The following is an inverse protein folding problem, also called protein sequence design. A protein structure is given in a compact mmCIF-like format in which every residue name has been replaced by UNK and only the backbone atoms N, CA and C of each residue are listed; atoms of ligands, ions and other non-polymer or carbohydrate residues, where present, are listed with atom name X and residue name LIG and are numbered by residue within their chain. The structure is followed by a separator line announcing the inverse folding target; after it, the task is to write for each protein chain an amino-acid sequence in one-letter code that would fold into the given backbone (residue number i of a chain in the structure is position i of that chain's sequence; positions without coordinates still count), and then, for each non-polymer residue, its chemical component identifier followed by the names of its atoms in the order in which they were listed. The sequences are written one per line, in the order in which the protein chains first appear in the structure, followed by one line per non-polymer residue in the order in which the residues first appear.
data_IF_146503994143
#
_entry.id   IF_146503994143
#
_cell.length_a   1.000
_cell.length_b   1.000
_cell.length_c   1.000
_cell.angle_alpha   90.00
_cell.angle_beta   90.00
_cell.angle_gamma   90.00
#
_symmetry.space_group_name_H-M   'P 1'
#
loop_
_entity.id
_entity.type
_entity.pdbx_description
1 polymer ?
#
# COMPACT_ATOMS: atom_id res chain seq x y z
N UNK A 1 11.67 0.87 -20.79
CA UNK A 1 12.18 1.81 -20.09
C UNK A 1 11.45 1.90 -18.95
N UNK A 2 10.42 1.99 -18.50
CA UNK A 2 9.42 2.03 -17.08
C UNK A 2 10.12 1.63 -16.08
N UNK A 3 10.99 -0.13 -15.82
CA UNK A 3 11.40 -0.83 -14.99
C UNK A 3 12.91 -0.39 -15.02
N UNK A 4 13.91 0.18 -16.28
CA UNK A 4 14.63 1.10 -15.54
C UNK A 4 14.91 2.32 -14.60
N UNK A 5 14.18 3.06 -14.83
CA UNK A 5 13.21 4.24 -14.21
C UNK A 5 12.95 3.83 -13.14
N UNK A 6 12.61 2.70 -12.62
CA UNK A 6 11.90 2.20 -11.31
C UNK A 6 13.33 1.84 -10.33
N UNK A 7 13.67 0.89 -11.24
CA UNK A 7 15.37 0.62 -10.54
C UNK A 7 16.32 2.12 -9.82
N UNK A 8 16.18 3.04 -10.83
CA UNK A 8 16.82 4.24 -10.93
C UNK A 8 16.71 5.37 -9.72
N UNK A 9 15.60 5.29 -9.82
CA UNK A 9 14.48 5.88 -8.40
C UNK A 9 14.70 5.36 -7.04
N UNK A 10 14.50 4.01 -7.22
CA UNK A 10 14.25 3.21 -6.17
C UNK A 10 16.18 2.56 -4.96
N UNK A 11 17.26 3.03 -6.27
CA UNK A 11 18.37 3.47 -5.99
C UNK A 11 18.49 4.23 -5.27
N UNK A 12 18.34 5.51 -5.73
CA UNK A 12 18.65 6.88 -5.17
C UNK A 12 18.17 7.11 -3.91
N UNK A 13 16.39 6.74 -4.04
CA UNK A 13 15.70 6.92 -2.76
C UNK A 13 16.26 6.22 -1.76
N UNK A 14 16.80 5.09 -1.75
CA UNK A 14 16.96 4.22 -1.11
C UNK A 14 18.27 4.80 -0.22
N UNK A 15 19.69 5.35 -1.04
CA UNK A 15 20.47 5.82 -0.69
C UNK A 15 20.38 7.33 -0.20
N UNK A 16 19.28 7.92 -0.53
CA UNK A 16 18.94 9.58 -0.05
C UNK A 16 18.02 9.03 1.31
N UNK A 17 17.34 8.66 1.69
CA UNK A 17 16.51 8.36 2.71
C UNK A 17 17.34 7.14 3.80
N UNK A 18 18.28 6.30 3.48
CA UNK A 18 18.90 5.12 4.46
C UNK A 18 18.71 5.90 6.00
N UNK A 19 19.89 7.17 6.21
CA UNK A 19 19.91 7.84 7.78
C UNK A 19 18.22 8.21 8.03
N UNK A 20 17.47 8.60 7.61
CA UNK A 20 15.80 8.50 7.33
C UNK A 20 15.43 7.09 8.51
N UNK A 21 15.48 6.03 7.51
CA UNK A 21 15.14 4.80 7.57
C UNK A 21 15.57 4.09 8.94
N UNK A 22 16.96 4.53 9.58
CA UNK A 22 18.26 3.78 10.29
C UNK A 22 17.12 4.50 11.33
N UNK A 23 16.87 5.88 11.88
CA UNK A 23 16.26 6.42 12.77
C UNK A 23 14.75 5.87 12.94
N UNK A 24 14.14 5.59 11.87
CA UNK A 24 12.89 4.81 12.10
C UNK A 24 12.92 3.76 12.97
N UNK A 25 14.13 2.89 12.06
CA UNK A 25 14.48 1.41 13.06
C UNK A 25 14.52 1.49 14.13
N UNK A 26 15.34 2.51 15.12
CA UNK A 26 16.10 2.75 15.96
C UNK A 26 14.69 3.56 16.80
N UNK A 27 13.87 3.91 16.73
CA UNK A 27 12.52 4.10 17.36
C UNK A 27 11.56 3.46 17.11
N UNK A 28 11.38 2.42 16.33
CA UNK A 28 10.76 1.81 16.02
C UNK A 28 11.05 0.18 17.32
N UNK A 29 12.27 -0.01 17.57
CA UNK A 29 12.97 -1.03 18.13
C UNK A 29 13.13 -0.59 19.57
N UNK A 30 13.02 0.86 20.07
CA UNK A 30 12.76 1.41 21.32
C UNK A 30 11.18 1.23 21.79
N UNK A 31 10.73 1.75 20.67
CA UNK A 31 8.98 2.04 21.64
C UNK A 31 8.29 0.70 21.39
N UNK A 32 8.67 -0.43 20.32
CA UNK A 32 7.51 -1.49 20.16
C UNK A 32 8.63 -2.94 19.84
N UNK A 33 9.46 -2.34 19.91
CA UNK A 33 10.70 -4.20 20.36
C UNK A 33 11.02 -4.97 19.20
N UNK A 34 10.83 -5.88 19.02
CA UNK A 34 11.07 -6.55 17.34
C UNK A 34 10.03 -7.52 16.92
N UNK A 35 9.58 -7.62 15.60
CA UNK A 35 10.43 -7.09 14.75
C UNK A 35 10.16 -5.99 14.44
N UNK A 36 10.76 -5.30 13.80
CA UNK A 36 11.08 -3.56 13.09
C UNK A 36 10.38 -3.68 12.11
N UNK A 37 10.57 -4.35 10.84
CA UNK A 37 9.94 -5.02 9.77
C UNK A 37 8.57 -5.90 9.81
N UNK A 38 7.34 -5.47 9.24
CA UNK A 38 6.31 -6.30 9.40
C UNK A 38 6.42 -6.84 7.53
N UNK A 39 5.85 -8.01 7.19
CA UNK A 39 5.81 -8.83 5.95
C UNK A 39 4.92 -9.18 5.80
N UNK A 40 4.03 -8.70 4.64
CA UNK A 40 2.51 -9.36 4.63
C UNK A 40 2.73 -10.41 3.09
N UNK A 41 1.76 -11.34 2.99
CA UNK A 41 1.85 -11.44 1.65
C UNK A 41 0.57 -10.79 0.96
N UNK A 42 0.79 -10.63 -0.31
CA UNK A 42 -0.42 -9.27 -1.15
C UNK A 42 -0.18 -10.23 -2.63
N UNK A 43 -1.32 -10.04 -3.32
CA UNK A 43 -0.83 -10.12 -4.96
C UNK A 43 -0.32 -9.03 -5.64
N UNK A 44 0.39 -9.91 -6.66
CA UNK A 44 1.73 -9.12 -7.34
C UNK A 44 0.78 -9.67 -8.68
N UNK A 45 1.88 -9.06 -10.02
CA UNK A 45 1.35 -9.62 -11.30
C UNK A 45 1.19 -10.87 -11.25
N UNK A 46 -0.23 -10.49 -12.35
CA UNK A 46 -0.80 -11.89 -12.34
C UNK A 46 -1.39 -12.56 -11.58
N UNK A 47 -1.90 -11.57 -9.70
CA UNK A 47 -1.99 -12.53 -8.43
C UNK A 47 -1.19 -12.97 -8.38
N UNK A 48 0.04 -13.44 -8.71
CA UNK A 48 0.85 -14.22 -8.05
C UNK A 48 1.41 -13.64 -6.46
N UNK A 49 1.48 -14.29 -5.64
CA UNK A 49 1.65 -13.90 -4.26
C UNK A 49 2.99 -13.32 -4.10
N UNK A 50 3.71 -12.21 -3.33
CA UNK A 50 4.69 -11.55 -2.68
C UNK A 50 4.43 -10.91 -1.28
N UNK A 51 5.82 -11.05 -0.30
CA UNK A 51 6.09 -10.50 0.40
C UNK A 51 6.32 -8.83 0.32
N UNK A 52 5.39 -8.47 0.75
CA UNK A 52 5.23 -6.84 0.82
C UNK A 52 5.95 -6.23 2.00
N UNK A 53 6.83 -5.44 2.39
CA UNK A 53 7.73 -5.16 3.69
C UNK A 53 7.11 -3.84 3.78
N UNK A 54 6.62 -3.62 5.57
CA UNK A 54 7.04 -2.64 5.81
C UNK A 54 7.71 -2.37 7.16
N UNK A 55 7.66 -0.44 7.70
CA UNK A 55 7.81 -0.60 9.30
C UNK A 55 6.44 -1.17 9.87
N UNK A 56 7.03 -1.84 10.91
CA UNK A 56 6.20 -1.58 12.07
C UNK A 56 5.17 -0.40 12.63
N UNK A 57 4.39 -0.09 12.71
CA UNK A 57 3.22 0.54 13.46
C UNK A 57 2.41 0.52 14.22
N UNK A 58 2.27 -0.59 14.58
CA UNK A 58 1.44 -0.75 15.53
C UNK A 58 1.77 -1.94 16.60
N UNK A 59 1.68 -2.34 17.38
CA UNK A 59 1.70 -3.40 18.47
C UNK A 59 0.87 -4.31 18.52
N UNK A 60 1.79 -5.40 19.19
CA UNK A 60 0.86 -7.08 19.10
C UNK A 60 0.22 -6.88 20.53
N UNK A 61 -0.44 -5.55 20.74
CA UNK A 61 -1.33 -5.98 21.99
C UNK A 61 -2.49 -6.49 21.71
N UNK A 62 -2.99 -7.50 23.05
CA UNK A 62 -4.06 -8.41 22.95
C UNK A 62 -4.76 -8.58 24.02
N UNK A 63 -6.41 -8.82 24.03
CA UNK A 63 -7.22 -8.94 25.24
C UNK A 63 -6.94 -10.30 26.18
N UNK A 64 -7.58 -10.37 26.94
CA UNK A 64 -7.59 -11.25 27.59
C UNK A 64 -7.40 -12.56 27.57
N UNK A 65 -8.46 -13.08 26.02
CA UNK A 65 -8.34 -14.17 25.99
C UNK A 65 -7.47 -14.52 24.42
N UNK A 66 -6.04 -13.80 24.39
CA UNK A 66 -5.12 -13.73 23.56
C UNK A 66 -5.46 -13.45 21.94
N UNK A 67 -6.56 -12.45 21.93
CA UNK A 67 -6.71 -12.09 20.58
C UNK A 67 -6.34 -11.10 20.09
N UNK A 68 -5.96 -10.32 19.12
CA UNK A 68 -5.20 -9.03 18.66
C UNK A 68 -6.19 -7.74 19.03
N UNK A 69 -5.95 -6.55 19.74
CA UNK A 69 -6.98 -5.33 20.46
C UNK A 69 -7.64 -4.94 18.69
N UNK A 70 -8.11 -4.28 18.50
CA UNK A 70 -8.75 -3.17 17.72
C UNK A 70 -7.41 -2.31 17.16
N UNK A 71 -7.05 -1.93 16.00
CA UNK A 71 -6.47 -1.46 15.16
C UNK A 71 -6.02 -0.37 15.76
N UNK A 72 -7.12 0.74 16.27
CA UNK A 72 -6.96 1.95 16.86
C UNK A 72 -6.06 1.66 18.60
N UNK A 73 -6.57 0.91 19.11
CA UNK A 73 -5.48 0.42 20.55
C UNK A 73 -4.47 0.15 19.75
N UNK A 74 -3.97 -0.59 19.07
CA UNK A 74 -2.80 -1.02 18.66
C UNK A 74 -1.52 0.06 18.47
N UNK A 75 -2.73 1.24 17.30
CA UNK A 75 -1.73 2.27 16.86
C UNK A 75 -1.06 3.31 17.91
N UNK A 76 0.32 3.20 17.59
CA UNK A 76 1.09 3.99 18.54
C UNK A 76 1.25 5.37 17.71
N UNK A 77 1.72 5.93 18.60
CA UNK A 77 1.85 7.85 18.36
C UNK A 77 2.65 7.48 17.10
N UNK A 78 3.69 7.16 17.14
CA UNK A 78 4.76 6.74 16.21
C UNK A 78 4.27 5.83 15.09
N UNK A 79 3.87 5.13 15.43
CA UNK A 79 2.93 4.70 13.96
C UNK A 79 2.13 5.63 13.20
N UNK A 80 1.50 6.42 14.28
CA UNK A 80 0.24 7.76 13.44
C UNK A 80 1.60 8.60 12.55
N UNK A 81 2.72 8.61 13.30
CA UNK A 81 3.55 9.64 12.88
C UNK A 81 3.67 8.89 10.80
N UNK A 82 4.21 7.70 11.56
CA UNK A 82 5.00 7.35 9.80
C UNK A 82 3.99 7.23 9.17
N UNK A 83 2.62 6.42 9.29
CA UNK A 83 1.81 6.35 8.18
C UNK A 83 1.17 7.90 7.97
N UNK A 84 1.58 8.91 8.61
CA UNK A 84 1.14 10.28 8.27
C UNK A 84 1.89 10.67 6.94
N UNK A 85 2.93 10.52 7.29
CA UNK A 85 4.09 10.76 5.98
C UNK A 85 4.85 9.57 5.03
N UNK A 86 3.85 8.76 5.43
CA UNK A 86 4.10 7.43 4.58
C UNK A 86 5.55 6.78 4.54
N UNK A 87 6.03 7.11 6.32
CA UNK A 87 7.53 6.54 6.20
C UNK A 87 7.57 4.59 6.20
N UNK A 88 6.14 3.96 6.92
CA UNK A 88 6.12 3.01 6.94
C UNK A 88 6.10 1.88 5.76
N UNK A 89 6.04 2.92 4.58
CA UNK A 89 5.62 2.10 3.28
C UNK A 89 7.54 2.21 2.73
N UNK A 90 8.41 3.32 3.50
CA UNK A 90 9.82 2.56 2.88
C UNK A 90 10.40 1.51 2.34
N UNK A 91 10.19 0.56 3.48
CA UNK A 91 11.09 -0.86 2.50
C UNK A 91 10.69 -1.48 1.33
N UNK A 92 9.27 -1.34 1.06
CA UNK A 92 8.94 -1.24 -0.12
C UNK A 92 9.57 -1.16 -1.38
N UNK A 93 10.67 0.01 -1.27
CA UNK A 93 11.71 0.71 -1.54
C UNK A 93 12.69 -1.26 -2.21
N UNK A 94 12.57 -1.64 -1.78
CA UNK A 94 13.21 -3.04 -1.52
C UNK A 94 12.65 -4.51 -2.36
N UNK A 95 11.01 -3.70 -2.63
CA UNK A 95 10.44 -5.15 -3.78
C UNK A 95 10.35 -4.50 -4.67
N UNK A 96 10.63 -2.85 -4.32
CA UNK A 96 11.05 -3.14 -6.16
C UNK A 96 12.06 -2.74 -6.42
N UNK A 97 13.29 -2.97 -5.72
CA UNK A 97 14.88 -3.87 -6.43
C UNK A 97 14.35 -5.07 -6.91
N UNK A 98 13.66 -6.28 -5.86
CA UNK A 98 13.16 -7.09 -6.17
C UNK A 98 12.98 -7.54 -7.55
N UNK A 99 11.87 -6.76 -7.85
CA UNK A 99 10.62 -6.79 -9.58
C UNK A 99 9.52 -7.13 -8.90
N UNK A 100 8.79 -7.19 -7.39
CA UNK A 100 7.78 -7.40 -7.00
C UNK A 100 6.95 -6.78 -7.43
N UNK A 101 7.30 -5.02 -6.99
CA UNK A 101 6.84 -3.80 -7.00
C UNK A 101 7.24 -2.78 -8.15
N UNK A 102 6.41 -2.10 -8.57
CA UNK A 102 6.62 -0.58 -9.14
C UNK A 102 6.39 0.54 -8.39
N UNK A 103 7.15 1.67 -9.03
CA UNK A 103 6.74 2.77 -8.44
C UNK A 103 5.40 3.05 -8.65
N UNK A 104 5.37 3.17 -9.29
CA UNK A 104 3.83 3.29 -9.95
C UNK A 104 2.86 2.02 -10.56
N UNK A 105 1.97 2.00 -10.17
CA UNK A 105 0.87 0.83 -10.12
C UNK A 105 -0.14 0.91 -9.06
N UNK A 106 -1.53 -0.42 -9.85
CA UNK A 106 -2.86 -0.31 -8.28
C UNK A 106 -1.83 -0.85 -7.25
N UNK A 107 -2.21 -0.70 -6.13
CA UNK A 107 -1.90 -0.34 -4.63
C UNK A 107 -2.06 -2.21 -4.95
N UNK A 108 -1.32 -3.37 -4.01
CA UNK A 108 -1.36 -4.76 -3.68
C UNK A 108 -2.65 -4.52 -2.55
N UNK A 109 -3.84 -4.99 -2.87
CA UNK A 109 -4.64 -5.11 -1.77
C UNK A 109 -4.27 -6.77 -0.84
N UNK A 110 -5.56 -7.46 0.06
CA UNK A 110 -5.23 -8.70 1.06
C UNK A 110 -5.00 -9.71 0.08
N UNK A 111 -5.10 -10.83 -0.23
CA UNK A 111 -4.87 -11.90 -1.11
C UNK A 111 -6.16 -12.33 -0.92
N UNK A 112 -7.29 -12.63 0.32
CA UNK A 112 -8.81 -12.70 0.67
C UNK A 112 -9.43 -12.24 -0.31
N UNK A 113 -9.12 -11.11 -1.24
CA UNK A 113 -10.03 -10.47 -2.28
C UNK A 113 -9.50 -10.83 -3.78
N UNK A 114 -8.76 -11.54 -3.59
CA UNK A 114 -8.15 -12.56 -5.39
C UNK A 114 -9.98 -12.76 -5.82
N UNK A 115 -10.69 -13.86 -5.25
CA UNK A 115 -11.84 -14.81 -5.37
C UNK A 115 -12.89 -13.91 -5.75
N UNK A 116 -12.91 -12.60 -4.87
CA UNK A 116 -13.94 -11.63 -4.86
C UNK A 116 -14.15 -10.74 -6.31
N UNK A 117 -12.85 -10.42 -7.31
CA UNK A 117 -13.07 -9.89 -8.10
C UNK A 117 -13.75 -10.14 -9.51
N UNK A 118 -14.29 -9.29 -9.68
CA UNK A 118 -14.93 -9.62 -11.46
C UNK A 118 -13.88 -9.57 -12.36
N UNK A 119 -14.29 -10.42 -14.02
CA UNK A 119 -13.29 -10.09 -14.88
C UNK A 119 -12.68 -8.74 -15.17
N UNK A 120 -13.19 -7.87 -15.04
CA UNK A 120 -12.70 -6.42 -15.18
C UNK A 120 -11.71 -5.92 -14.05
N UNK A 121 -12.07 -6.25 -12.81
CA UNK A 121 -11.71 -5.92 -11.36
C UNK A 121 -10.11 -6.39 -11.48
N UNK A 122 -9.73 -8.06 -11.86
CA UNK A 122 -9.25 -9.16 -12.31
C UNK A 122 -7.90 -8.27 -13.19
N UNK A 123 -8.40 -7.24 -14.38
CA UNK A 123 -7.18 -6.74 -14.91
C UNK A 123 -6.24 -5.59 -14.33
N UNK A 124 -6.31 -5.11 -13.16
CA UNK A 124 -5.77 -4.48 -11.86
C UNK A 124 -4.38 -5.41 -11.69
N UNK A 125 -4.18 -6.85 -11.89
CA UNK A 125 -3.16 -7.46 -11.95
C UNK A 125 -2.35 -7.69 -12.96
N UNK A 126 -2.74 -7.45 -14.39
CA UNK A 126 -1.98 -7.57 -15.52
C UNK A 126 -0.73 -6.41 -16.05
N UNK A 127 -0.47 -5.65 -14.51
CA UNK A 127 1.05 -4.84 -14.70
C UNK A 127 1.31 -4.93 -13.12
N UNK A 128 2.39 -4.97 -12.95
CA UNK A 128 2.97 -4.49 -11.75
C UNK A 128 2.64 -3.68 -10.38
N UNK A 129 2.00 -4.39 -9.26
CA UNK A 129 1.45 -3.37 -8.52
C UNK A 129 2.58 -2.42 -7.46
N UNK A 130 2.22 -1.18 -7.16
CA UNK A 130 2.80 0.16 -7.12
C UNK A 130 2.98 0.50 -5.61
N UNK A 131 4.05 1.05 -5.40
CA UNK A 131 4.10 2.06 -4.00
C UNK A 131 2.78 2.90 -3.73
N UNK A 132 2.90 3.73 -4.76
CA UNK A 132 1.55 4.77 -5.68
C UNK A 132 1.24 4.20 -6.61
N UNK A 133 -0.33 4.55 -7.09
CA UNK A 133 -1.32 4.74 -8.31
C UNK A 133 -2.33 5.91 -8.23
N UNK A 134 -2.51 5.74 -9.80
CA UNK A 134 -3.79 6.51 -10.24
C UNK A 134 -5.31 6.61 -8.56
N UNK A 135 -5.52 5.55 -8.23
CA UNK A 135 -6.65 5.32 -7.08
C UNK A 135 -5.96 5.96 -5.76
N UNK A 136 -4.77 5.75 -5.41
CA UNK A 136 -4.29 6.49 -4.62
C UNK A 136 -4.19 8.00 -4.23
N UNK A 137 -3.40 8.87 -5.40
CA UNK A 137 -3.64 9.64 -5.65
C UNK A 137 -4.86 10.51 -5.49
N UNK A 138 -5.88 10.39 -6.51
CA UNK A 138 -7.38 10.17 -6.68
C UNK A 138 -8.40 10.39 -5.62
N UNK A 139 -8.25 9.87 -4.21
CA UNK A 139 -8.80 9.89 -3.33
C UNK A 139 -8.40 8.94 -2.26
N UNK A 140 -7.64 8.28 -2.65
CA UNK A 140 -7.17 7.27 -1.56
C UNK A 140 -7.74 6.03 -0.96
N UNK A 141 -8.49 6.23 0.75
CA UNK A 141 -9.16 5.77 1.50
C UNK A 141 -10.92 6.39 1.24
N UNK A 142 -10.87 7.37 0.44
CA UNK A 142 -12.24 8.44 1.04
C UNK A 142 -12.99 7.95 -0.72
N UNK A 143 -12.86 7.33 -1.44
CA UNK A 143 -13.28 6.61 -2.64
C UNK A 143 -14.03 5.02 -2.12
N UNK A 144 -15.25 4.82 -2.79
CA UNK A 144 -15.66 3.33 -3.56
C UNK A 144 -14.82 2.78 -3.01
N UNK A 145 -15.11 1.21 -3.90
CA UNK A 145 -14.27 0.04 -3.84
C UNK A 145 -14.41 0.47 -5.38
N UNK A 146 -15.53 0.16 -6.00
CA UNK A 146 -15.70 0.16 -6.99
C UNK A 146 -15.30 1.64 -8.19
N UNK A 147 -14.82 2.42 -7.21
CA UNK A 147 -14.59 3.79 -8.39
C UNK A 147 -12.88 3.42 -7.73
N UNK A 148 -12.37 2.83 -6.88
CA UNK A 148 -11.03 2.29 -6.66
C UNK A 148 -10.71 1.19 -7.88
N UNK A 149 -11.35 0.51 -8.12
CA UNK A 149 -11.23 -0.62 -8.92
C UNK A 149 -11.27 0.13 -10.55
N UNK A 150 -11.97 0.99 -10.78
CA UNK A 150 -12.17 1.73 -12.26
C UNK A 150 -10.74 2.24 -12.36
N UNK A 151 -10.11 3.54 -11.14
CA UNK A 151 -8.79 4.03 -11.34
C UNK A 151 -8.04 2.94 -11.47
N UNK A 152 -7.71 1.97 -10.66
CA UNK A 152 -6.70 0.87 -11.12
C UNK A 152 -6.75 0.21 -12.50
N UNK A 153 -8.22 -0.08 -13.00
CA UNK A 153 -8.29 -0.40 -13.96
C UNK A 153 -7.80 0.58 -15.47
N UNK A 154 -8.20 1.50 -15.14
CA UNK A 154 -8.32 3.02 -16.42
C UNK A 154 -6.46 3.05 -15.88
N UNK A 155 -5.49 3.08 -15.13
CA UNK A 155 -4.26 2.96 -15.43
C UNK A 155 -3.73 1.89 -15.70
N UNK A 156 -4.35 0.79 -15.54
CA UNK A 156 -3.96 -0.57 -16.57
C UNK A 156 -3.92 0.31 -18.33
N UNK A 157 -4.67 0.44 -18.79
CA UNK A 157 -5.42 1.03 -19.95
C UNK A 157 -4.53 2.10 -20.66
N UNK A 158 -3.92 2.73 -19.47
CA UNK A 158 -3.20 4.30 -19.78
C UNK A 158 -2.32 4.48 -19.52
N UNK A 159 -1.64 3.35 -19.08
CA UNK A 159 -0.51 3.72 -18.43
C UNK A 159 0.79 4.22 -19.02
N UNK A 160 1.32 5.26 -18.92
CA UNK A 160 2.41 5.63 -19.73
C UNK A 160 3.64 5.94 -18.57
N UNK A 161 5.07 6.76 -19.38
CA UNK A 161 6.07 7.27 -18.73
C UNK A 161 5.49 8.40 -18.14
N UNK A 162 4.65 9.49 -18.94
CA UNK A 162 4.35 10.62 -18.50
C UNK A 162 2.85 10.96 -17.37
N UNK A 163 2.19 9.40 -17.32
CA UNK A 163 1.19 9.14 -16.52
C UNK A 163 1.87 9.06 -14.82
N UNK A 164 3.19 8.39 -14.72
CA UNK A 164 3.55 7.70 -13.77
C UNK A 164 4.39 8.94 -13.49
N UNK A 165 5.13 9.92 -14.03
CA UNK A 165 5.60 11.31 -13.26
C UNK A 165 4.82 11.92 -12.81
N UNK A 166 3.58 11.80 -13.47
CA UNK A 166 2.31 12.81 -12.99
C UNK A 166 1.92 12.29 -11.40
N UNK A 167 1.36 10.53 -11.52
CA UNK A 167 1.08 10.42 -10.14
C UNK A 167 2.49 10.20 -9.16
N UNK A 168 3.91 10.62 -9.23
CA UNK A 168 4.46 10.52 -8.44
C UNK A 168 5.12 11.99 -7.73
N UNK A 169 4.52 12.54 -8.96
CA UNK A 169 4.34 14.72 -8.40
C UNK A 169 3.37 14.36 -7.74
N UNK A 170 1.84 14.18 -7.65
CA UNK A 170 1.09 14.07 -7.31
C UNK A 170 1.00 13.49 -5.86
N UNK A 171 1.33 12.22 -5.56
CA UNK A 171 2.33 11.57 -4.59
C UNK A 171 2.87 12.51 -3.55
N UNK A 172 4.29 12.86 -3.74
CA UNK A 172 4.77 14.09 -3.29
C UNK A 172 4.33 15.47 -2.89
N UNK A 173 3.18 15.14 -3.43
CA UNK A 173 2.62 17.15 -2.94
C UNK A 173 1.17 16.55 -1.75
N UNK A 174 0.71 15.06 -2.22
CA UNK A 174 0.18 14.39 -0.99
C UNK A 174 0.54 14.28 0.32
N UNK A 175 1.55 13.86 0.42
CA UNK A 175 2.95 13.79 1.62
C UNK A 175 3.03 14.72 1.94
N UNK A 176 3.24 15.66 1.48
CA UNK A 176 3.57 17.19 2.18
C UNK A 176 2.32 17.50 2.84
N UNK A 177 1.56 17.71 2.14
CA UNK A 177 0.17 18.11 2.71
C UNK A 177 -0.60 17.43 3.67
N UNK A 178 0.16 15.66 3.84
CA UNK A 178 -0.75 15.16 4.48
C UNK A 178 -1.94 14.73 4.45
N UNK A 179 -2.80 14.85 3.57
CA UNK A 179 -4.18 14.60 2.98
C UNK A 179 -4.04 13.16 2.66
N UNK A 180 -5.61 12.99 3.33
CA UNK A 180 -5.92 11.62 2.86
C UNK A 180 -5.71 10.06 3.53
N UNK A 181 -4.76 10.40 5.15
CA UNK A 181 -4.53 9.07 5.24
C UNK A 181 -5.65 8.33 6.21
N UNK A 182 -6.57 9.06 6.76
CA UNK A 182 -7.55 8.33 7.64
C UNK A 182 -9.11 8.22 6.82
N UNK A 183 -9.97 7.43 6.93
CA UNK A 183 -11.13 8.05 6.48
C UNK A 183 -11.98 8.20 7.68
N UNK A 184 -13.07 9.25 7.79
CA UNK A 184 -13.30 10.06 8.67
C UNK A 184 -14.54 8.76 9.51
N UNK A 185 -13.31 8.60 11.03
CA UNK A 185 -14.20 7.76 11.86
C UNK A 185 -13.54 6.38 12.12
N UNK A 186 -12.93 6.08 11.44
CA UNK A 186 -12.28 4.84 10.69
C UNK A 186 -10.90 4.69 10.60
N UNK A 187 -9.62 3.93 11.58
CA UNK A 187 -8.20 3.78 10.93
C UNK A 187 -8.03 2.90 9.86
N UNK A 188 -8.63 2.20 9.24
CA UNK A 188 -8.76 1.22 7.93
C UNK A 188 -9.81 1.53 7.32
N UNK A 189 -9.93 1.17 6.19
CA UNK A 189 -11.44 1.43 5.38
C UNK A 189 -11.83 -0.20 5.37
N UNK A 190 -13.40 -0.31 5.28
CA UNK A 190 -14.44 -1.28 5.53
C UNK A 190 -13.34 -2.69 4.56
N UNK A 191 -13.59 -3.91 5.04
CA UNK A 191 -12.86 -4.93 4.18
C UNK A 191 -13.51 -4.79 2.45
N UNK A 192 -13.41 -5.10 1.57
CA UNK A 192 -13.78 -5.67 0.43
C UNK A 192 -14.82 -6.80 0.54
N UNK A 193 -16.21 -7.05 0.20
CA UNK A 193 -17.03 -8.64 0.06
C UNK A 193 -17.66 -8.71 -0.97
N UNK A 194 -16.71 -8.35 -2.58
CA UNK A 194 -17.42 -8.54 -3.34
C UNK A 194 -18.26 -7.46 -3.76
N UNK A 195 -18.34 -7.39 -5.26
CA UNK A 195 -19.51 -6.79 -6.08
C UNK A 195 -21.02 -7.34 -5.91
N UNK A 196 -21.81 -6.50 -6.14
CA UNK A 196 -23.38 -7.31 -5.65
C UNK A 196 -23.56 -8.31 -7.02
N UNK A 197 -23.16 -8.26 -8.27
CA UNK A 197 -23.34 -9.16 -9.26
C UNK A 197 -22.77 -10.40 -9.11
N UNK A 198 -21.97 -10.37 -8.28
CA UNK A 198 -21.01 -11.98 -7.65
C UNK A 198 -21.80 -12.86 -6.67
N UNK A 199 -22.34 -11.94 -5.85
CA UNK A 199 -23.12 -12.31 -4.36
C UNK A 199 -24.43 -13.00 -5.11
N UNK A 200 -24.88 -12.73 -5.97
CA UNK A 200 -25.77 -13.31 -6.77
C UNK A 200 -25.59 -14.53 -7.82
N UNK A 201 -24.34 -14.69 -8.25
CA UNK A 201 -24.09 -15.65 -8.66
C UNK A 201 -23.63 -16.86 -8.15
N UNK A 202 -23.74 -17.17 -6.76
CA UNK A 202 -23.53 -17.80 -5.58
C UNK A 202 -24.52 -18.16 -4.92
N UNK A 203 -25.23 -17.66 -4.93
CA UNK A 203 -26.95 -18.64 -4.16
C UNK A 203 -27.74 -19.32 -5.66
#
# INVERSE_FOLDING_TARGET
MKRAFDLLIAVCLLVLLWPVMLVVVVLIRWQMGTPVVFGQERPGLYGRPFKIYKFRSMTDARDSLGNLLADEQRLTWLGQLLRRFSLDELPQLLNVLKGDLSLVGPRPLLMEYLPLYNAEQSRRHDVRPGITGWAQVNGRNAISWEDKFKYDVWYVDYQSFWLDLKILWMTVMKVVRSEGISQAGNATMEKFQGTASNIEEQQ
#
